data_IF_547211208586
#
_entry.id   IF_547211208586
#
_cell.length_a   1.000
_cell.length_b   1.000
_cell.length_c   1.000
_cell.angle_alpha   90.00
_cell.angle_beta   90.00
_cell.angle_gamma   90.00
#
_symmetry.space_group_name_H-M   'P 1'
#
loop_
_entity.id
_entity.type
_entity.pdbx_description
1 polymer ?
#
# COMPACT_ATOMS: atom_id res chain seq x y z
N UNK A 1 34.21 -32.32 -18.31
CA UNK A 1 35.86 -33.12 -18.23
C UNK A 1 36.22 -32.71 -17.17
N UNK A 2 37.35 -33.74 -15.97
CA UNK A 2 37.86 -33.45 -14.73
C UNK A 2 39.31 -33.25 -15.13
N UNK A 3 39.46 -31.93 -15.23
CA UNK A 3 41.00 -31.78 -15.62
C UNK A 3 41.70 -31.55 -14.19
N UNK A 4 42.91 -31.57 -14.02
CA UNK A 4 43.50 -31.57 -13.21
C UNK A 4 45.09 -30.57 -13.18
N UNK A 5 45.07 -29.67 -12.47
CA UNK A 5 46.70 -28.58 -13.09
C UNK A 5 47.99 -29.46 -12.32
N UNK A 6 48.69 -29.24 -13.57
CA UNK A 6 50.12 -30.13 -12.94
C UNK A 6 51.55 -29.44 -13.75
N UNK A 7 51.82 -29.18 -12.61
CA UNK A 7 53.00 -27.94 -13.24
C UNK A 7 54.35 -28.88 -13.64
N UNK A 8 54.82 -28.70 -14.58
CA UNK A 8 56.06 -30.06 -14.33
C UNK A 8 57.65 -28.96 -14.69
N UNK A 9 58.43 -29.00 -13.99
CA UNK A 9 59.45 -28.69 -13.87
C UNK A 9 60.83 -29.83 -14.47
N UNK A 10 62.01 -28.74 -15.00
CA UNK A 10 63.24 -29.52 -15.76
C UNK A 10 63.59 -29.27 -17.06
N UNK A 11 64.75 -29.91 -17.41
CA UNK A 11 66.03 -29.18 -18.36
C UNK A 11 65.49 -29.07 -20.18
N UNK A 12 64.27 -29.55 -20.51
CA UNK A 12 63.56 -29.19 -21.24
C UNK A 12 62.08 -29.35 -21.28
N UNK A 13 61.26 -28.53 -21.22
CA UNK A 13 60.20 -29.11 -20.51
C UNK A 13 58.99 -29.49 -21.59
N UNK A 14 59.47 -29.28 -23.68
CA UNK A 14 59.34 -29.22 -24.48
C UNK A 14 59.11 -30.61 -24.97
N UNK A 15 60.50 -31.63 -24.12
CA UNK A 15 60.49 -33.31 -24.38
C UNK A 15 59.65 -34.01 -23.60
N UNK A 16 59.45 -33.34 -22.51
CA UNK A 16 59.04 -33.73 -21.40
C UNK A 16 56.85 -33.71 -21.95
N UNK A 17 56.50 -33.15 -22.29
CA UNK A 17 55.42 -32.96 -23.41
C UNK A 17 55.28 -34.26 -24.46
N UNK A 18 56.13 -34.24 -25.17
CA UNK A 18 56.25 -34.96 -26.11
C UNK A 18 56.15 -36.52 -25.81
N UNK A 19 56.77 -36.79 -24.87
CA UNK A 19 56.82 -38.28 -23.95
C UNK A 19 55.34 -38.30 -23.39
N UNK A 20 54.63 -37.70 -22.58
CA UNK A 20 52.80 -37.73 -22.67
C UNK A 20 52.72 -38.05 -23.36
N UNK A 21 52.54 -37.55 -24.80
CA UNK A 21 52.05 -37.69 -25.66
C UNK A 21 52.09 -39.16 -26.78
N UNK A 22 53.37 -39.32 -26.68
CA UNK A 22 53.55 -40.53 -26.69
C UNK A 22 52.93 -42.02 -25.72
N UNK A 23 53.13 -41.89 -24.62
CA UNK A 23 52.51 -42.59 -23.80
C UNK A 23 50.72 -42.38 -23.88
N UNK A 24 50.16 -41.48 -25.04
CA UNK A 24 48.73 -41.76 -25.27
C UNK A 24 47.76 -40.47 -24.10
N UNK A 25 48.73 -39.62 -23.21
CA UNK A 25 47.98 -39.05 -22.41
C UNK A 25 47.55 -37.46 -23.26
N UNK A 26 46.63 -37.39 -23.51
CA UNK A 26 45.99 -36.15 -23.71
C UNK A 26 46.30 -34.37 -22.91
N UNK A 27 47.33 -34.24 -23.12
CA UNK A 27 47.48 -32.31 -22.30
C UNK A 27 46.31 -31.98 -22.87
N UNK A 28 46.28 -30.65 -21.79
CA UNK A 28 45.06 -29.45 -21.86
C UNK A 28 45.56 -28.63 -21.35
N UNK A 29 44.98 -26.99 -22.11
CA UNK A 29 45.80 -26.01 -21.61
C UNK A 29 47.15 -25.81 -21.30
N UNK A 30 48.51 -26.41 -22.09
CA UNK A 30 49.41 -26.22 -21.42
C UNK A 30 50.38 -24.70 -21.69
N UNK A 31 50.65 -23.95 -20.76
CA UNK A 31 51.29 -22.60 -21.00
C UNK A 31 52.51 -22.94 -20.44
N UNK A 32 53.26 -22.42 -20.98
CA UNK A 32 54.94 -22.15 -20.47
C UNK A 32 54.82 -20.78 -19.56
N UNK A 33 55.14 -21.00 -18.20
CA UNK A 33 55.10 -20.47 -16.91
C UNK A 33 56.84 -19.70 -16.74
N UNK A 34 57.83 -20.43 -16.91
CA UNK A 34 59.12 -20.11 -16.92
C UNK A 34 60.00 -20.70 -18.13
N UNK A 35 61.47 -20.71 -18.43
CA UNK A 35 62.73 -21.08 -19.47
C UNK A 35 62.30 -22.77 -18.90
N UNK A 36 62.40 -23.31 -17.84
CA UNK A 36 62.46 -24.97 -16.80
C UNK A 36 61.14 -25.18 -16.60
N UNK A 37 59.72 -24.51 -16.89
CA UNK A 37 58.72 -24.63 -15.85
C UNK A 37 57.47 -24.90 -17.14
N UNK A 38 56.71 -25.85 -16.96
CA UNK A 38 55.26 -25.45 -18.10
C UNK A 38 54.12 -25.83 -16.86
N UNK A 39 53.09 -25.27 -17.06
CA UNK A 39 51.53 -25.62 -16.44
C UNK A 39 50.89 -26.24 -17.53
N UNK A 40 50.19 -27.40 -17.29
CA UNK A 40 49.42 -28.15 -18.30
C UNK A 40 48.52 -28.59 -17.12
N UNK A 41 47.17 -28.80 -17.81
CA UNK A 41 45.82 -29.53 -17.43
C UNK A 41 45.72 -30.64 -17.60
N UNK A 42 45.58 -32.07 -17.12
CA UNK A 42 45.19 -33.50 -17.55
C UNK A 42 43.99 -33.93 -17.32
N UNK A 43 43.17 -34.94 -17.52
CA UNK A 43 42.33 -35.72 -16.98
C UNK A 43 43.00 -36.36 -15.56
N UNK A 44 41.55 -36.53 -14.92
CA UNK A 44 42.23 -36.91 -13.64
C UNK A 44 42.54 -38.42 -13.93
N UNK A 45 42.00 -39.30 -14.40
CA UNK A 45 42.00 -40.49 -14.74
C UNK A 45 43.63 -40.61 -15.25
N UNK A 46 44.37 -39.86 -15.95
CA UNK A 46 45.15 -39.97 -16.27
C UNK A 46 46.30 -39.42 -15.61
N UNK A 47 46.17 -38.35 -13.94
CA UNK A 47 47.03 -37.68 -13.00
C UNK A 47 48.14 -38.96 -13.05
N UNK A 48 47.37 -40.36 -12.17
CA UNK A 48 48.00 -41.07 -11.69
C UNK A 48 49.21 -41.65 -12.71
N UNK A 49 49.10 -41.40 -14.01
CA UNK A 49 50.09 -42.32 -15.09
C UNK A 49 51.23 -41.07 -14.90
N UNK A 50 50.68 -39.62 -15.13
CA UNK A 50 51.66 -38.82 -15.49
C UNK A 50 52.74 -39.08 -14.18
N UNK A 51 52.06 -39.06 -12.81
CA UNK A 51 52.97 -39.39 -12.00
C UNK A 51 53.85 -40.66 -11.64
N UNK A 52 53.12 -41.65 -12.40
CA UNK A 52 54.38 -42.92 -12.84
C UNK A 52 55.51 -42.96 -14.03
N UNK A 53 54.99 -41.86 -14.78
CA UNK A 53 56.40 -41.46 -16.13
C UNK A 53 56.91 -40.69 -15.51
N UNK A 54 56.85 -39.25 -14.42
CA UNK A 54 57.37 -38.54 -13.06
C UNK A 54 57.10 -38.55 -11.65
N UNK A 55 57.80 -39.43 -11.59
CA UNK A 55 57.69 -39.37 -10.06
C UNK A 55 58.14 -38.04 -9.26
N UNK A 56 57.25 -37.70 -8.40
CA UNK A 56 58.07 -36.54 -7.26
C UNK A 56 58.98 -37.00 -6.34
N UNK A 57 60.35 -36.39 -6.84
CA UNK A 57 61.02 -36.64 -5.76
C UNK A 57 61.33 -35.81 -5.04
N UNK A 58 60.75 -36.86 -3.73
CA UNK A 58 61.10 -36.48 -2.08
C UNK A 58 61.89 -37.54 -1.18
N UNK A 59 62.66 -37.31 -1.95
CA UNK A 59 64.04 -37.79 -0.83
C UNK A 59 64.52 -39.22 -1.15
N UNK A 60 65.80 -39.40 -1.35
CA UNK A 60 66.81 -40.50 -1.63
C UNK A 60 66.96 -41.32 -2.69
N UNK A 61 67.79 -41.01 -3.73
CA UNK A 61 68.09 -41.96 -4.74
C UNK A 61 67.39 -42.74 -5.62
N UNK A 62 67.28 -42.18 -6.27
CA UNK A 62 67.17 -43.41 -7.79
C UNK A 62 67.71 -42.25 -8.87
N UNK A 63 68.67 -42.20 -9.84
CA UNK A 63 68.94 -41.58 -10.98
C UNK A 63 67.98 -42.34 -11.97
N UNK A 64 66.99 -41.14 -12.31
CA UNK A 64 66.56 -41.65 -14.13
C UNK A 64 65.18 -40.72 -14.01
N UNK A 65 65.00 -39.40 -13.91
CA UNK A 65 64.39 -38.57 -14.12
C UNK A 65 64.52 -37.05 -14.37
N UNK A 66 64.94 -36.38 -15.34
CA UNK A 66 65.40 -35.08 -14.72
C UNK A 66 63.45 -34.13 -14.73
N UNK A 67 62.77 -34.19 -14.55
CA UNK A 67 61.27 -33.88 -14.38
C UNK A 67 60.45 -34.06 -12.87
N UNK A 68 60.04 -33.61 -12.87
CA UNK A 68 59.39 -33.15 -11.21
C UNK A 68 58.07 -32.86 -11.72
N UNK A 69 56.86 -33.30 -10.94
CA UNK A 69 55.30 -32.81 -11.29
C UNK A 69 54.66 -32.25 -9.55
N UNK A 70 54.33 -31.42 -9.74
CA UNK A 70 53.29 -30.79 -8.62
C UNK A 70 52.11 -30.89 -9.08
N UNK A 71 51.27 -31.35 -8.34
CA UNK A 71 49.82 -30.90 -8.58
C UNK A 71 49.52 -29.70 -7.81
N UNK A 72 48.76 -29.12 -8.65
CA UNK A 72 48.18 -27.29 -8.05
C UNK A 72 47.01 -27.00 -8.04
N UNK A 73 46.13 -28.72 -7.91
CA UNK A 73 44.89 -28.63 -7.36
C UNK A 73 43.76 -28.77 -8.80
N UNK A 74 42.80 -29.36 -8.47
CA UNK A 74 41.35 -29.27 -9.50
C UNK A 74 40.67 -28.19 -9.88
N UNK A 75 40.60 -28.09 -11.35
CA UNK A 75 39.93 -26.94 -11.94
C UNK A 75 38.80 -27.05 -11.94
N UNK A 76 37.92 -25.36 -11.96
CA UNK A 76 36.22 -25.83 -12.03
C UNK A 76 35.47 -25.74 -10.86
N UNK A 77 34.12 -26.44 -10.50
CA UNK A 77 32.87 -25.96 -9.80
C UNK A 77 33.52 -26.81 -7.85
N UNK A 78 33.93 -27.94 -8.12
CA UNK A 78 34.49 -28.63 -7.21
C UNK A 78 35.81 -27.59 -6.37
N UNK A 79 36.60 -26.91 -7.29
CA UNK A 79 37.52 -25.78 -6.22
C UNK A 79 37.27 -24.58 -5.45
N UNK A 80 35.87 -24.47 -6.52
CA UNK A 80 34.94 -23.17 -5.36
C UNK A 80 33.96 -24.02 -4.67
N UNK A 81 33.74 -25.36 -4.63
CA UNK A 81 32.74 -25.81 -3.61
C UNK A 81 33.96 -26.16 -2.39
N UNK A 82 35.09 -26.68 -2.29
CA UNK A 82 36.28 -26.39 -1.37
C UNK A 82 36.15 -24.91 -0.71
N UNK A 83 36.62 -24.37 -1.92
CA UNK A 83 36.62 -22.69 -1.31
C UNK A 83 35.24 -22.17 -0.23
N UNK A 84 33.90 -22.57 -0.83
CA UNK A 84 33.04 -22.81 0.24
C UNK A 84 32.66 -23.51 1.21
N UNK A 85 33.36 -24.46 1.40
CA UNK A 85 33.80 -25.49 2.07
C UNK A 85 34.76 -25.12 3.20
N UNK A 86 36.00 -24.74 3.08
CA UNK A 86 36.55 -23.67 4.13
C UNK A 86 36.46 -22.36 4.76
N UNK A 87 34.72 -21.90 4.27
CA UNK A 87 34.00 -20.46 4.39
C UNK A 87 32.56 -20.63 5.10
N UNK A 88 32.56 -22.29 5.45
CA UNK A 88 31.10 -22.80 6.20
C UNK A 88 30.67 -21.44 7.16
N UNK A 89 31.54 -21.70 8.07
CA UNK A 89 30.86 -19.93 8.75
C UNK A 89 30.23 -18.43 8.26
N UNK A 90 31.21 -18.32 6.94
CA UNK A 90 30.27 -17.19 6.56
C UNK A 90 29.07 -17.91 5.47
N UNK A 91 29.02 -18.81 4.62
CA UNK A 91 27.34 -19.04 4.01
C UNK A 91 26.24 -19.46 5.37
N UNK A 92 26.99 -20.47 6.62
CA UNK A 92 26.02 -20.37 7.77
C UNK A 92 25.55 -18.78 7.81
N UNK A 93 26.55 -17.86 8.49
CA UNK A 93 26.19 -16.70 8.94
C UNK A 93 24.83 -15.92 7.63
N UNK A 94 25.14 -16.41 6.59
CA UNK A 94 24.78 -15.79 5.10
C UNK A 94 23.02 -16.65 5.23
N UNK A 95 22.85 -17.94 5.67
CA UNK A 95 21.89 -18.78 5.72
C UNK A 95 21.02 -18.24 7.14
N UNK A 96 21.61 -18.14 8.22
CA UNK A 96 21.13 -17.80 9.33
C UNK A 96 20.60 -16.48 9.03
N UNK A 97 20.79 -15.40 8.40
CA UNK A 97 20.53 -13.93 8.00
C UNK A 97 19.59 -13.87 7.78
N UNK A 98 19.43 -14.56 6.32
CA UNK A 98 18.21 -15.10 5.25
C UNK A 98 16.93 -15.97 6.47
N UNK A 99 17.15 -16.90 7.29
CA UNK A 99 16.27 -16.83 8.04
C UNK A 99 15.59 -16.30 8.63
N UNK A 100 16.64 -15.24 9.85
CA UNK A 100 16.30 -14.67 10.65
C UNK A 100 15.41 -13.48 9.74
N UNK A 101 15.61 -12.79 9.11
CA UNK A 101 14.94 -11.59 7.85
C UNK A 101 13.57 -12.01 7.31
N UNK A 102 13.10 -13.53 7.32
CA UNK A 102 12.48 -14.25 6.73
C UNK A 102 11.30 -14.50 7.98
N UNK A 103 12.00 -14.43 9.12
CA UNK A 103 11.11 -14.42 10.21
C UNK A 103 10.77 -13.05 10.99
N UNK A 104 11.83 -12.27 11.10
CA UNK A 104 10.95 -10.63 11.08
C UNK A 104 10.15 -10.66 10.29
N UNK A 105 10.11 -11.00 9.22
CA UNK A 105 8.71 -10.06 7.90
C UNK A 105 7.69 -10.86 8.15
N UNK A 106 7.33 -12.10 9.19
CA UNK A 106 6.16 -12.31 9.66
C UNK A 106 5.75 -11.89 10.78
N UNK A 107 6.51 -11.09 11.34
CA UNK A 107 5.71 -9.78 12.59
C UNK A 107 5.38 -9.07 12.36
N UNK A 108 4.44 -8.40 12.51
CA UNK A 108 4.13 -7.10 12.44
C UNK A 108 4.75 -6.21 13.94
N UNK A 109 5.52 -5.03 13.67
CA UNK A 109 5.92 -4.63 14.42
C UNK A 109 5.72 -2.62 14.22
N UNK A 110 4.78 -2.50 13.32
CA UNK A 110 3.87 -1.49 12.95
C UNK A 110 2.46 -1.64 12.59
N UNK A 111 1.48 -0.94 13.10
CA UNK A 111 0.60 -0.48 12.49
C UNK A 111 0.04 1.32 12.55
N UNK A 112 -0.17 1.16 10.67
CA UNK A 112 -0.36 2.26 10.66
C UNK A 112 -2.03 2.42 10.02
N UNK A 113 -2.56 3.83 10.64
CA UNK A 113 -4.13 3.73 10.63
C UNK A 113 -4.34 4.93 9.75
N UNK A 114 -4.56 5.15 8.34
CA UNK A 114 -5.48 6.12 7.77
C UNK A 114 -6.66 6.12 7.87
N UNK A 115 -6.75 7.83 7.57
CA UNK A 115 -8.44 8.31 7.29
C UNK A 115 -9.45 8.00 8.34
N UNK A 116 -9.13 7.59 9.69
CA UNK A 116 -10.05 7.41 11.08
C UNK A 116 -9.50 7.59 12.01
N UNK A 117 -8.70 8.96 12.48
CA UNK A 117 -8.49 9.29 13.67
C UNK A 117 -9.35 9.66 14.83
N UNK A 118 -10.64 9.23 14.78
CA UNK A 118 -11.43 9.43 15.49
C UNK A 118 -12.03 7.94 16.18
N UNK A 119 -11.96 7.83 15.03
CA UNK A 119 -12.39 5.94 15.21
C UNK A 119 -10.86 4.99 15.49
N UNK A 120 -9.70 5.50 15.52
CA UNK A 120 -8.43 4.54 15.71
C UNK A 120 -8.20 3.55 17.29
N UNK A 121 -9.28 3.76 18.04
CA UNK A 121 -9.52 3.23 19.05
C UNK A 121 -10.23 1.91 18.84
N UNK A 122 -11.29 2.30 18.50
CA UNK A 122 -12.30 0.98 18.15
C UNK A 122 -10.88 -0.01 16.78
N UNK A 123 -10.84 1.16 15.71
CA UNK A 123 -10.02 0.26 14.75
C UNK A 123 -9.23 -1.27 15.21
N UNK A 124 -8.05 -0.46 16.17
CA UNK A 124 -7.62 -1.24 17.00
C UNK A 124 -7.89 -2.54 17.77
N UNK A 125 -8.96 -1.95 18.42
CA UNK A 125 -9.33 -3.08 19.06
C UNK A 125 -9.90 -4.41 18.29
N UNK A 126 -10.54 -4.01 17.05
CA UNK A 126 -11.08 -5.17 16.25
C UNK A 126 -10.01 -5.89 15.71
N UNK A 127 -8.37 -5.17 15.08
CA UNK A 127 -7.63 -5.59 14.94
C UNK A 127 -7.23 -6.93 15.84
N UNK A 128 -6.80 -6.06 17.11
CA UNK A 128 -6.20 -7.07 18.24
C UNK A 128 -7.51 -8.02 18.63
N UNK A 129 -8.53 -7.90 18.54
CA UNK A 129 -9.91 -9.38 18.28
C UNK A 129 -8.95 -10.37 17.54
N UNK A 130 -9.01 -9.96 16.29
CA UNK A 130 -8.97 -10.44 15.17
C UNK A 130 -7.04 -11.50 15.29
N UNK A 131 -6.67 -10.89 16.53
CA UNK A 131 -4.75 -11.57 16.50
C UNK A 131 -3.90 -10.81 15.22
N UNK A 132 -4.44 -9.13 15.02
CA UNK A 132 -3.32 -8.57 14.57
C UNK A 132 -2.84 -7.85 15.75
N UNK A 133 -1.76 -8.00 16.56
CA UNK A 133 -1.09 -6.92 17.36
C UNK A 133 0.26 -6.44 17.02
N UNK A 134 0.77 -5.43 17.13
CA UNK A 134 1.85 -5.49 17.37
C UNK A 134 2.52 -6.11 18.28
N UNK A 135 4.04 -6.63 17.46
CA UNK A 135 5.10 -7.43 17.90
C UNK A 135 4.32 -8.88 18.20
N UNK A 136 3.18 -9.21 17.14
CA UNK A 136 2.60 -10.73 16.83
C UNK A 136 2.94 -10.84 15.69
N UNK A 137 2.88 -12.00 15.14
CA UNK A 137 2.90 -13.02 14.31
C UNK A 137 1.96 -12.85 13.41
N UNK A 138 1.46 -12.35 12.32
CA UNK A 138 0.39 -11.85 11.59
C UNK A 138 -0.35 -12.96 10.65
N UNK A 139 -1.43 -13.34 11.49
CA UNK A 139 -2.31 -14.38 11.09
C UNK A 139 -2.80 -14.25 9.66
N UNK A 140 -2.35 -15.21 8.88
CA UNK A 140 -2.43 -15.16 7.58
C UNK A 140 -3.88 -16.02 6.92
N UNK A 141 -4.71 -14.83 6.34
CA UNK A 141 -5.77 -15.32 6.05
C UNK A 141 -7.05 -14.67 6.67
N UNK A 142 -7.44 -13.84 7.45
CA UNK A 142 -7.89 -13.14 8.86
C UNK A 142 -8.26 -12.12 8.05
N UNK A 143 -7.20 -11.25 7.13
CA UNK A 143 -7.67 -10.04 6.42
C UNK A 143 -9.44 -9.97 6.02
N UNK A 144 -9.69 -10.92 5.36
CA UNK A 144 -11.28 -10.28 4.57
C UNK A 144 -12.14 -10.50 6.13
N UNK A 145 -12.22 -10.83 6.96
CA UNK A 145 -12.62 -11.27 8.59
C UNK A 145 -11.95 -9.78 9.32
N UNK A 146 -11.12 -9.56 9.36
CA UNK A 146 -11.08 -7.74 9.83
C UNK A 146 -11.36 -6.95 8.77
N UNK A 147 -11.34 -6.97 7.59
CA UNK A 147 -11.54 -5.74 7.01
C UNK A 147 -13.60 -6.04 7.23
N UNK A 148 -14.28 -6.99 7.02
CA UNK A 148 -15.73 -7.46 7.82
C UNK A 148 -16.11 -6.53 8.96
N UNK A 149 -15.43 -6.95 9.80
CA UNK A 149 -15.38 -6.55 11.04
C UNK A 149 -15.49 -4.90 11.09
N UNK A 150 -14.57 -4.37 10.27
CA UNK A 150 -14.19 -2.92 10.27
C UNK A 150 -15.31 -2.05 9.51
N UNK A 151 -15.81 -2.91 8.27
CA UNK A 151 -16.39 -2.09 7.34
C UNK A 151 -18.37 -2.66 8.63
N UNK A 152 -18.02 -2.67 9.04
CA UNK A 152 -19.57 -3.05 10.56
C UNK A 152 -19.76 -2.04 11.09
N UNK A 153 -18.53 -1.25 12.01
CA UNK A 153 -18.40 -0.30 12.26
C UNK A 153 -19.30 1.66 11.96
N UNK A 154 -19.80 1.77 12.77
CA UNK A 154 -20.53 2.85 12.30
C UNK A 154 -19.91 3.84 11.66
N UNK A 155 -20.55 4.98 10.64
CA UNK A 155 -20.26 6.04 9.27
C UNK A 155 -18.71 5.17 8.70
N UNK A 156 -18.58 4.04 8.74
CA UNK A 156 -17.10 3.48 7.92
C UNK A 156 -18.19 2.84 6.38
N UNK A 157 -17.48 3.60 4.94
CA UNK A 157 -18.15 3.42 3.59
C UNK A 157 -16.40 2.45 2.80
N UNK A 158 -15.95 2.26 3.68
CA UNK A 158 -14.78 1.61 2.60
C UNK A 158 -13.12 1.53 4.02
N UNK A 159 -13.01 0.20 3.85
CA UNK A 159 -12.05 -0.55 4.50
C UNK A 159 -10.79 -0.97 3.65
N UNK A 160 -9.56 -0.93 3.25
CA UNK A 160 -8.67 -2.07 3.13
C UNK A 160 -7.59 -2.57 4.27
N UNK A 161 -7.32 -3.45 4.23
CA UNK A 161 -6.04 -4.18 5.21
C UNK A 161 -5.10 -4.43 4.33
N UNK A 162 -3.78 -3.99 4.32
CA UNK A 162 -2.95 -4.61 3.82
C UNK A 162 -1.20 -4.59 4.23
N UNK A 163 -0.67 -6.01 4.22
CA UNK A 163 0.59 -6.09 5.01
C UNK A 163 1.33 -5.51 3.96
N UNK A 164 2.45 -4.93 4.24
CA UNK A 164 3.45 -4.08 4.14
C UNK A 164 4.61 -4.20 4.77
N UNK A 165 5.99 -5.85 4.30
CA UNK A 165 6.48 -6.23 4.78
C UNK A 165 6.12 -6.39 6.64
N UNK A 166 6.80 -5.86 7.49
CA UNK A 166 6.42 -5.98 8.83
C UNK A 166 5.61 -4.51 9.12
N UNK A 167 4.59 -3.74 8.28
CA UNK A 167 3.46 -3.02 8.58
C UNK A 167 2.98 -3.48 7.94
N UNK A 168 1.51 -3.34 9.18
CA UNK A 168 -0.24 -3.23 8.55
C UNK A 168 -0.40 -2.40 8.41
N UNK A 169 -0.70 -1.56 6.88
CA UNK A 169 -1.74 -0.28 6.85
C UNK A 169 -3.35 -0.91 6.64
N UNK A 170 -3.80 0.11 7.54
CA UNK A 170 -5.30 -0.38 7.55
C UNK A 170 -5.90 1.22 6.92
N UNK A 171 -6.31 1.40 6.13
CA UNK A 171 -7.21 2.53 5.75
C UNK A 171 -8.77 2.23 5.84
N UNK A 172 -9.07 3.04 6.13
CA UNK A 172 -10.16 3.31 6.65
C UNK A 172 -10.88 4.95 5.99
N UNK A 173 -12.12 4.74 5.14
CA UNK A 173 -12.94 6.14 5.12
C UNK A 173 -14.17 6.00 5.81
N UNK A 174 -14.55 7.02 6.38
CA UNK A 174 -16.02 7.45 6.36
C UNK A 174 -16.74 7.77 5.38
N UNK A 175 -17.87 7.48 5.52
CA UNK A 175 -18.92 8.02 4.84
C UNK A 175 -19.01 9.59 5.11
N UNK A 176 -19.24 10.49 3.78
CA UNK A 176 -19.37 11.95 4.07
C UNK A 176 -20.99 11.96 4.67
N UNK A 177 -21.80 11.41 4.14
CA UNK A 177 -22.94 10.53 4.75
C UNK A 177 -23.16 10.66 6.06
N UNK A 178 -22.97 11.49 7.02
CA UNK A 178 -23.74 10.75 8.27
C UNK A 178 -25.18 10.76 7.63
N UNK A 179 -25.89 9.65 8.04
CA UNK A 179 -27.25 9.77 7.81
C UNK A 179 -27.62 10.52 9.25
N UNK A 180 -28.11 11.50 8.95
CA UNK A 180 -28.79 12.57 10.25
C UNK A 180 -29.44 11.05 10.81
N UNK A 181 -29.24 10.81 12.49
CA UNK A 181 -29.80 9.91 12.78
C UNK A 181 -31.60 10.43 12.77
N UNK A 182 -32.79 9.76 12.30
CA UNK A 182 -34.03 10.03 11.98
C UNK A 182 -34.35 10.63 12.87
N UNK A 183 -35.15 11.98 13.02
CA UNK A 183 -35.51 12.73 14.18
C UNK A 183 -37.03 12.66 13.79
N UNK A 184 -37.81 12.16 15.38
CA UNK A 184 -39.09 11.48 15.21
C UNK A 184 -39.82 13.19 15.37
N UNK A 185 -40.76 13.64 13.86
CA UNK A 185 -41.61 14.66 14.04
C UNK A 185 -41.98 15.09 12.58
N UNK A 186 -42.84 16.35 12.13
CA UNK A 186 -42.90 16.98 11.32
C UNK A 186 -41.52 17.69 10.32
N UNK A 187 -42.01 18.08 8.96
CA UNK A 187 -40.78 18.79 8.96
C UNK A 187 -40.63 20.18 8.33
N UNK A 188 -39.78 20.83 9.29
CA UNK A 188 -39.97 22.14 9.61
C UNK A 188 -39.67 23.22 8.74
N UNK A 189 -39.54 23.91 7.82
CA UNK A 189 -39.06 24.77 6.98
C UNK A 189 -37.58 25.46 7.66
N UNK A 190 -36.12 25.34 7.09
CA UNK A 190 -35.37 25.82 7.82
C UNK A 190 -35.00 27.59 7.37
N UNK A 191 -34.88 28.04 6.26
CA UNK A 191 -35.66 29.24 5.59
C UNK A 191 -37.24 29.67 5.51
N UNK A 192 -37.38 31.19 5.67
CA UNK A 192 -38.31 31.49 5.34
C UNK A 192 -38.53 32.11 3.97
N UNK A 193 -39.39 31.54 3.05
CA UNK A 193 -39.39 32.03 1.41
C UNK A 193 -40.61 31.48 0.84
N UNK A 194 -40.48 31.73 -0.88
CA UNK A 194 -41.65 31.10 -1.14
C UNK A 194 -41.43 29.64 -1.96
N UNK A 195 -42.32 28.68 -1.79
CA UNK A 195 -42.55 27.31 -2.37
C UNK A 195 -41.90 27.15 -3.84
N UNK A 196 -41.31 27.22 -4.25
CA UNK A 196 -41.16 26.68 -5.88
C UNK A 196 -41.17 25.56 -6.38
N UNK A 197 -41.33 24.40 -5.84
CA UNK A 197 -41.00 22.98 -5.72
C UNK A 197 -41.52 22.25 -4.60
N UNK A 198 -42.13 21.60 -4.52
CA UNK A 198 -42.07 20.08 -3.80
C UNK A 198 -42.32 18.92 -3.86
N UNK A 199 -41.56 17.58 -4.03
CA UNK A 199 -41.53 16.48 -3.81
C UNK A 199 -41.32 15.63 -2.71
N UNK A 200 -42.94 15.70 -2.07
CA UNK A 200 -42.78 14.51 -1.16
C UNK A 200 -42.38 13.16 -1.57
N UNK A 201 -42.19 12.42 -0.90
CA UNK A 201 -41.57 11.12 -0.93
C UNK A 201 -42.58 9.91 -0.09
N UNK A 202 -42.89 10.75 1.23
CA UNK A 202 -43.49 10.12 2.55
C UNK A 202 -43.80 10.89 3.08
N UNK A 203 -44.89 10.99 3.75
CA UNK A 203 -45.71 12.30 4.49
C UNK A 203 -46.47 12.51 3.64
N UNK A 204 -47.10 13.52 4.89
CA UNK A 204 -48.42 14.34 3.89
C UNK A 204 -47.88 16.01 4.14
N UNK A 205 -48.10 16.16 2.40
CA UNK A 205 -47.99 17.73 1.87
C UNK A 205 -48.81 18.92 3.07
N UNK A 206 -48.02 19.73 3.99
CA UNK A 206 -49.54 20.47 4.80
C UNK A 206 -49.32 21.88 3.47
N UNK A 207 -48.58 22.48 3.08
CA UNK A 207 -48.16 23.28 2.14
C UNK A 207 -48.04 22.89 0.73
N UNK A 208 -48.52 24.01 -0.66
CA UNK A 208 -48.44 23.88 -1.38
C UNK A 208 -47.07 24.79 -2.41
N UNK A 209 -46.66 24.35 -3.35
CA UNK A 209 -45.75 25.23 -4.24
C UNK A 209 -46.29 26.51 -4.65
N UNK A 210 -46.25 27.68 -4.50
CA UNK A 210 -46.24 29.13 -4.43
C UNK A 210 -46.48 29.52 -3.14
N UNK A 211 -47.00 28.73 -1.73
CA UNK A 211 -47.13 29.10 -0.49
C UNK A 211 -45.93 29.95 -0.40
N UNK A 212 -46.06 31.16 0.46
CA UNK A 212 -45.04 31.93 1.49
C UNK A 212 -45.03 30.77 2.89
N UNK A 213 -43.74 30.21 3.34
CA UNK A 213 -43.49 29.65 4.87
C UNK A 213 -42.17 30.61 5.46
N UNK A 214 -42.59 30.56 6.82
CA UNK A 214 -41.59 30.85 8.08
C UNK A 214 -40.59 30.03 8.06
N UNK A 215 -39.60 30.34 8.38
CA UNK A 215 -38.12 29.13 9.63
C UNK A 215 -39.08 29.15 10.02
N UNK A 216 -39.39 27.49 10.87
CA UNK A 216 -39.72 27.07 11.71
C UNK A 216 -41.20 26.10 11.10
N UNK A 217 -42.01 26.88 10.69
CA UNK A 217 -43.32 26.67 9.92
C UNK A 217 -43.85 24.91 9.03
N UNK A 218 -44.19 23.79 9.19
CA UNK A 218 -44.14 22.60 9.08
C UNK A 218 -44.51 22.66 7.58
N UNK A 219 -43.73 22.16 6.59
CA UNK A 219 -43.90 21.97 5.38
C UNK A 219 -44.57 20.32 5.00
N UNK A 220 -43.93 19.17 6.01
CA UNK A 220 -44.42 17.84 5.83
C UNK A 220 -44.62 17.33 6.99
N UNK A 221 -46.55 16.75 7.13
CA UNK A 221 -46.13 16.23 8.50
C UNK A 221 -45.68 14.52 8.20
N UNK A 222 -45.39 14.31 9.56
CA UNK A 222 -45.13 12.93 10.07
C UNK A 222 -46.20 11.83 10.18
N UNK A 223 -47.25 11.64 8.91
CA UNK A 223 -48.37 10.92 8.98
C UNK A 223 -48.93 10.96 7.54
N UNK A 224 -49.39 9.51 7.06
CA UNK A 224 -50.35 9.49 6.09
C UNK A 224 -51.72 9.55 6.57
N UNK A 225 -52.64 9.82 5.58
CA UNK A 225 -54.15 9.92 5.97
C UNK A 225 -54.45 8.12 5.24
N UNK A 226 -55.36 7.40 6.39
CA UNK A 226 -55.89 6.71 5.00
C UNK A 226 -57.36 6.62 4.52
N UNK A 227 -57.91 5.95 3.24
CA UNK A 227 -59.38 6.22 2.97
C UNK A 227 -60.43 6.76 3.84
N UNK A 228 -60.15 6.21 5.46
CA UNK A 228 -60.65 6.19 5.99
C UNK A 228 -60.75 7.86 7.16
N UNK A 229 -59.31 8.17 7.10
CA UNK A 229 -58.76 9.33 7.67
C UNK A 229 -58.34 9.40 8.64
N UNK A 230 -57.72 7.76 8.86
CA UNK A 230 -56.94 8.12 10.55
C UNK A 230 -55.19 8.30 10.12
N UNK A 231 -54.97 8.92 11.04
CA UNK A 231 -53.33 9.52 10.89
C UNK A 231 -52.49 8.04 11.00
N UNK A 232 -51.70 7.44 9.93
CA UNK A 232 -50.78 6.46 10.33
C UNK A 232 -49.56 7.18 10.37
N UNK A 233 -48.69 7.30 12.00
CA UNK A 233 -47.43 7.88 12.11
C UNK A 233 -46.37 7.29 10.63
N UNK A 234 -45.68 8.25 10.06
CA UNK A 234 -44.83 7.78 9.34
C UNK A 234 -43.37 8.92 9.23
N UNK A 235 -42.32 8.15 8.70
CA UNK A 235 -41.14 9.07 8.54
C UNK A 235 -41.35 10.02 7.53
N UNK A 236 -41.25 11.31 7.53
CA UNK A 236 -41.78 12.73 6.32
C UNK A 236 -39.95 12.36 5.38
N UNK A 237 -40.74 12.17 3.92
CA UNK A 237 -38.94 12.47 3.32
C UNK A 237 -39.42 13.28 2.22
N UNK A 238 -39.18 14.45 2.01
CA UNK A 238 -39.38 15.28 1.05
C UNK A 238 -38.33 16.18 0.40
N UNK A 239 -38.30 16.60 -0.75
CA UNK A 239 -37.01 17.57 -1.23
C UNK A 239 -38.14 18.94 -1.50
N UNK A 240 -37.70 19.86 -0.88
CA UNK A 240 -38.51 21.12 -0.93
C UNK A 240 -37.43 22.15 -1.82
N UNK A 241 -37.66 22.98 -2.75
CA UNK A 241 -36.70 24.17 -3.12
C UNK A 241 -38.00 25.63 -2.93
N UNK A 242 -37.10 26.54 -2.19
CA UNK A 242 -37.64 27.61 -1.52
C UNK A 242 -36.77 28.89 -2.30
N UNK A 243 -37.55 29.64 -2.59
CA UNK A 243 -37.48 31.28 -2.84
C UNK A 243 -37.33 31.89 -2.12
N UNK A 244 -35.88 32.33 -1.58
CA UNK A 244 -35.90 32.82 -0.52
C UNK A 244 -34.94 34.36 -0.67
N UNK A 245 -35.49 35.26 0.06
CA UNK A 245 -35.31 37.12 0.23
C UNK A 245 -33.99 37.43 1.05
N UNK A 246 -33.08 37.14 0.98
CA UNK A 246 -32.20 38.27 2.08
C UNK A 246 -31.94 39.93 1.26
N UNK A 247 -32.34 40.91 2.77
CA UNK A 247 -32.52 42.02 2.54
C UNK A 247 -31.92 42.63 3.78
N UNK A 248 -30.75 43.04 3.72
CA UNK A 248 -30.47 43.71 4.76
C UNK A 248 -29.37 45.11 4.49
N UNK A 249 -29.29 46.06 5.34
CA UNK A 249 -28.65 47.41 5.11
C UNK A 249 -27.38 46.83 5.75
N UNK A 250 -26.30 47.04 5.25
CA UNK A 250 -24.72 46.36 5.70
C UNK A 250 -23.81 47.77 5.53
N UNK A 251 -23.60 48.48 6.46
CA UNK A 251 -22.59 49.06 6.97
C UNK A 251 -20.78 49.05 6.20
N UNK A 252 -20.75 49.68 4.95
CA UNK A 252 -19.60 48.63 4.50
C UNK A 252 -18.91 50.26 3.77
N UNK A 253 -17.84 50.18 3.66
CA UNK A 253 -17.39 51.56 2.94
C UNK A 253 -17.10 51.38 1.52
N UNK A 254 -17.75 50.30 0.61
CA UNK A 254 -17.63 50.13 -0.63
C UNK A 254 -18.45 49.10 -1.39
N UNK A 255 -19.49 49.32 -2.28
CA UNK A 255 -20.79 48.82 -2.32
C UNK A 255 -20.24 47.25 -2.80
N UNK A 256 -19.20 46.37 -3.45
CA UNK A 256 -18.24 45.61 -3.31
C UNK A 256 -18.36 44.64 -2.24
N UNK A 257 -17.72 45.24 -0.99
CA UNK A 257 -17.63 44.73 0.28
C UNK A 257 -19.17 44.73 0.78
N UNK A 258 -20.08 45.24 1.02
CA UNK A 258 -21.56 45.05 0.94
C UNK A 258 -22.30 43.81 0.54
N UNK A 259 -21.41 43.79 -0.70
CA UNK A 259 -22.04 42.53 -2.07
C UNK A 259 -21.71 41.06 -1.42
N UNK A 260 -19.98 41.39 -0.89
CA UNK A 260 -19.49 40.24 -0.72
C UNK A 260 -20.19 39.44 1.06
N UNK A 261 -20.57 40.39 1.63
CA UNK A 261 -21.22 40.02 2.83
C UNK A 261 -22.29 39.54 2.66
N UNK A 262 -23.46 39.81 2.03
CA UNK A 262 -24.19 39.35 1.53
C UNK A 262 -24.32 37.72 0.75
N UNK A 263 -23.24 37.93 0.00
CA UNK A 263 -22.84 36.48 -0.24
C UNK A 263 -22.69 35.09 0.43
N UNK A 264 -21.71 35.79 1.45
CA UNK A 264 -21.31 35.09 2.54
C UNK A 264 -22.73 34.72 3.03
N UNK A 265 -24.02 35.26 3.77
CA UNK A 265 -24.89 35.06 4.22
C UNK A 265 -26.04 34.16 3.42
N UNK A 266 -25.78 34.45 2.30
CA UNK A 266 -26.71 33.12 1.08
C UNK A 266 -26.16 31.93 1.37
N UNK A 267 -27.22 30.61 1.69
CA UNK A 267 -26.88 29.52 2.14
C UNK A 267 -27.04 28.44 0.63
N UNK A 268 -27.78 29.11 -0.62
CA UNK A 268 -28.16 28.75 -1.36
C UNK A 268 -27.62 29.11 -3.17
N UNK A 269 -28.13 28.76 -4.00
CA UNK A 269 -27.84 29.57 -5.24
C UNK A 269 -28.07 30.97 -5.68
N UNK A 270 -27.33 31.66 -5.88
CA UNK A 270 -28.03 33.16 -5.83
C UNK A 270 -28.84 33.34 -7.71
N UNK A 271 -29.72 33.90 -7.96
CA UNK A 271 -30.56 34.01 -8.88
C UNK A 271 -30.06 35.96 -9.07
N UNK A 272 -30.70 36.36 -8.07
CA UNK A 272 -31.03 37.76 -8.31
C UNK A 272 -29.78 39.12 -7.35
N UNK A 273 -29.18 40.19 -7.84
CA UNK A 273 -28.11 40.66 -6.72
C UNK A 273 -29.28 41.76 -7.10
N UNK A 274 -29.22 43.04 -5.95
CA UNK A 274 -29.22 44.25 -6.15
C UNK A 274 -28.54 44.91 -4.87
N UNK A 275 -28.00 45.75 -5.08
CA UNK A 275 -27.06 46.62 -3.80
C UNK A 275 -27.56 48.38 -4.94
N UNK A 276 -28.69 49.05 -3.67
CA UNK A 276 -28.53 50.40 -3.95
C UNK A 276 -28.24 51.15 -2.54
N UNK A 277 -27.77 52.27 -2.72
CA UNK A 277 -27.18 53.07 -1.58
C UNK A 277 -28.08 54.21 -0.85
N UNK A 278 -27.94 53.42 0.22
CA UNK A 278 -29.22 53.72 1.54
C UNK A 278 -28.66 54.62 2.57
N UNK A 279 -29.52 56.04 3.08
CA UNK A 279 -28.95 56.69 4.12
C UNK A 279 -27.86 56.68 4.96
N UNK A 280 -27.87 55.06 5.32
CA UNK A 280 -26.64 54.90 6.96
C UNK A 280 -26.23 53.41 6.13
N UNK A 281 -25.73 53.09 4.45
CA UNK A 281 -25.11 51.81 4.17
C UNK A 281 -25.75 51.68 3.12
N UNK A 282 -25.32 50.38 2.54
CA UNK A 282 -25.76 49.70 0.96
C UNK A 282 -26.67 48.78 1.58
N UNK A 283 -27.93 48.65 0.74
CA UNK A 283 -29.00 48.25 0.86
C UNK A 283 -28.58 46.92 -0.15
N UNK A 284 -28.52 45.79 0.39
CA UNK A 284 -28.39 44.56 -0.46
C UNK A 284 -29.19 43.68 -0.07
N UNK A 285 -30.00 43.50 -1.51
CA UNK A 285 -30.93 42.25 -2.08
C UNK A 285 -30.48 41.41 -2.58
N UNK A 286 -30.65 40.18 -2.27
CA UNK A 286 -29.94 38.93 -3.13
C UNK A 286 -31.28 37.91 -2.72
N UNK A 287 -31.71 38.03 -3.92
CA UNK A 287 -32.82 36.30 -4.05
C UNK A 287 -32.08 34.98 -4.26
N UNK A 288 -32.10 33.97 -3.53
CA UNK A 288 -31.37 33.01 -3.82
C UNK A 288 -31.93 31.39 -3.22
N UNK A 289 -32.28 30.56 -4.08
CA UNK A 289 -32.76 29.25 -4.27
C UNK A 289 -31.57 28.44 -3.42
N UNK A 290 -33.12 27.85 -2.24
CA UNK A 290 -32.18 27.10 -1.94
C UNK A 290 -33.02 25.55 -1.90
N UNK A 291 -32.38 24.45 -1.44
CA UNK A 291 -33.33 22.86 -1.57
C UNK A 291 -32.96 22.46 -0.36
N UNK A 292 -33.69 22.45 0.11
CA UNK A 292 -34.03 21.56 1.17
C UNK A 292 -34.45 20.35 1.11
N UNK A 293 -33.46 19.23 1.31
CA UNK A 293 -33.42 17.95 1.38
C UNK A 293 -33.17 17.01 2.56
N UNK A 294 -34.84 16.96 3.36
CA UNK A 294 -34.61 15.95 4.61
C UNK A 294 -34.95 14.90 4.55
N UNK A 295 -33.58 13.41 5.27
CA UNK A 295 -34.58 12.22 5.56
C UNK A 295 -34.63 12.90 7.29
N UNK A 296 -35.90 12.79 7.35
CA UNK A 296 -36.77 12.51 8.64
C UNK A 296 -36.50 11.14 8.82
#
# INVERSE_FOLDING_TARGET
>A
MLLEKIILEGISPERALSRLQREGICVYHAKKLKKNQILFSVKRKDTEKVFAIYPNVCYNITVYSPYTARSAGPEGLLALLDRCRKRVGVFSGILLFAAATLAANQFVLRIDVEGADAYRGEVLAVLEESGIRTFALYPSGREREVTAKILALKDVSYCSVEKSGTTVRVEVRLSAFSEPSPQEGDMLAAHSGTILQMAVLRGTALKAPGEEVAAGEPLVGAYLLDGEGEKIPVTAIARVTLSCVYEEVIDASDGQSALAQGYLAADGQIVEKSCERAEDGYLVRIVYIVTETINF
#
